data_IF_534033177183
#
_entry.id   IF_534033177183
#
_cell.length_a   1.000
_cell.length_b   1.000
_cell.length_c   1.000
_cell.angle_alpha   90.00
_cell.angle_beta   90.00
_cell.angle_gamma   90.00
#
_symmetry.space_group_name_H-M   'P 1'
#
loop_
_entity.id
_entity.type
_entity.pdbx_description
1 polymer ?
#
# COMPACT_ATOMS: atom_id res chain seq x y z
N UNK A 1 19.87 5.23 -25.48
CA UNK A 1 18.51 5.45 -25.16
C UNK A 1 17.65 4.31 -24.85
N UNK A 2 16.99 4.19 -23.48
CA UNK A 2 16.18 2.80 -23.86
C UNK A 2 14.69 3.12 -24.61
N UNK A 3 14.58 1.93 -25.73
CA UNK A 3 13.59 1.98 -26.81
C UNK A 3 12.18 2.15 -25.88
N UNK A 4 11.39 2.92 -25.95
CA UNK A 4 10.82 3.71 -25.68
C UNK A 4 9.28 2.48 -25.74
N UNK A 5 9.03 1.58 -25.27
CA UNK A 5 8.05 0.61 -25.16
C UNK A 5 6.58 1.30 -24.51
N UNK A 6 5.89 1.43 -25.30
CA UNK A 6 4.84 2.60 -25.02
C UNK A 6 3.59 1.31 -24.93
N UNK A 7 3.88 1.15 -22.92
CA UNK A 7 3.40 0.31 -22.31
C UNK A 7 2.07 1.30 -21.71
N UNK A 8 0.60 1.15 -22.20
CA UNK A 8 -0.20 2.03 -21.16
C UNK A 8 -0.53 1.01 -19.81
N UNK A 9 -0.80 1.69 -18.89
CA UNK A 9 -0.95 1.08 -17.63
C UNK A 9 -2.14 0.78 -17.78
N UNK A 10 -3.18 -0.10 -17.22
CA UNK A 10 -4.31 0.31 -17.35
C UNK A 10 -5.24 -1.30 -15.80
N UNK A 11 -6.03 -0.49 -15.67
CA UNK A 11 -6.81 -1.51 -14.90
C UNK A 11 -5.92 -1.94 -13.84
N UNK A 12 -6.76 -2.61 -12.78
CA UNK A 12 -6.45 -3.26 -11.30
C UNK A 12 -7.26 -4.89 -11.44
N UNK A 13 -6.03 -6.22 -11.42
CA UNK A 13 -6.75 -7.15 -11.59
C UNK A 13 -7.07 -7.56 -10.32
N UNK A 14 -5.64 -7.08 -9.19
CA UNK A 14 -6.06 -7.87 -8.02
C UNK A 14 -5.02 -7.22 -7.04
N UNK A 15 -5.15 -7.18 -5.76
CA UNK A 15 -3.72 -6.76 -5.06
C UNK A 15 -3.52 -8.47 -4.52
N UNK A 16 -1.51 -8.61 -4.38
CA UNK A 16 -1.29 -9.96 -3.25
C UNK A 16 -0.53 -9.01 -2.21
N UNK A 17 -0.79 -10.13 -1.24
CA UNK A 17 0.10 -9.80 -0.27
C UNK A 17 1.21 -10.80 0.25
N UNK A 18 2.14 -10.97 0.73
CA UNK A 18 3.12 -12.02 1.42
C UNK A 18 4.09 -11.30 2.50
N UNK A 19 5.04 -12.02 3.07
CA UNK A 19 5.66 -12.06 3.90
C UNK A 19 6.68 -10.48 3.41
N UNK A 20 6.76 -9.54 4.02
CA UNK A 20 7.77 -8.74 3.92
C UNK A 20 9.63 -8.85 3.72
N UNK A 21 10.26 -8.24 2.70
CA UNK A 21 11.19 -8.07 2.56
C UNK A 21 12.12 -7.60 2.23
N UNK A 22 13.00 -7.53 2.93
CA UNK A 22 14.26 -5.63 2.79
C UNK A 22 15.08 -6.22 1.94
N UNK A 23 14.99 -7.39 0.77
CA UNK A 23 16.08 -7.46 -0.05
C UNK A 23 15.45 -6.42 -1.26
N UNK A 24 14.89 -6.18 -1.42
CA UNK A 24 14.41 -4.75 -2.34
C UNK A 24 13.77 -5.57 -3.71
N UNK A 25 13.19 -7.11 -3.62
CA UNK A 25 12.86 -7.61 -4.37
C UNK A 25 11.37 -8.29 -3.48
N UNK A 26 10.53 -8.11 -5.06
CA UNK A 26 9.33 -9.06 -4.32
C UNK A 26 8.91 -10.25 -4.25
N UNK A 27 8.91 -10.60 -3.22
CA UNK A 27 8.99 -12.49 -2.71
C UNK A 27 8.22 -12.73 -3.32
N UNK A 28 7.71 -14.58 -3.52
CA UNK A 28 7.73 -15.29 -4.49
C UNK A 28 6.52 -15.50 -4.04
N UNK A 29 5.92 -16.05 -2.93
CA UNK A 29 4.76 -16.65 -1.94
C UNK A 29 3.94 -15.22 -2.03
N UNK A 30 3.35 -15.04 -2.68
CA UNK A 30 2.23 -13.66 -2.83
C UNK A 30 0.60 -14.81 -3.14
N UNK A 31 -0.71 -14.46 -1.93
CA UNK A 31 -1.76 -14.28 -2.24
C UNK A 31 -2.65 -13.27 -2.25
N UNK A 32 -3.92 -13.34 -2.67
CA UNK A 32 -4.73 -12.48 -3.41
C UNK A 32 -5.53 -11.57 -1.95
N UNK A 33 -5.17 -10.36 -1.63
CA UNK A 33 -6.06 -9.87 -0.64
C UNK A 33 -7.71 -9.42 -1.23
N UNK A 34 -8.40 -10.31 -0.52
CA UNK A 34 -9.68 -10.35 -0.19
C UNK A 34 -10.19 -10.03 -1.88
N UNK A 35 -11.17 -8.79 -1.97
CA UNK A 35 -11.79 -8.03 -3.13
C UNK A 35 -11.56 -6.47 -2.68
N UNK A 36 -11.05 -5.89 -3.41
CA UNK A 36 -10.65 -4.68 -3.38
C UNK A 36 -12.03 -4.01 -4.11
N UNK A 37 -12.14 -2.90 -3.16
CA UNK A 37 -13.67 -2.12 -3.63
C UNK A 37 -13.29 -1.68 -4.99
N UNK A 38 -14.16 -1.31 -5.96
CA UNK A 38 -14.32 -0.58 -7.10
C UNK A 38 -13.83 0.88 -6.65
N UNK A 39 -12.55 1.30 -8.02
CA UNK A 39 -12.54 2.65 -7.98
C UNK A 39 -11.81 3.32 -6.92
N UNK A 40 -11.11 2.09 -5.25
CA UNK A 40 -10.36 2.67 -4.21
C UNK A 40 -9.23 2.69 -4.97
N UNK A 41 -8.49 1.82 -5.63
CA UNK A 41 -6.94 1.29 -5.46
C UNK A 41 -6.49 2.59 -6.45
N UNK A 42 -5.41 3.24 -5.73
CA UNK A 42 -4.73 4.58 -6.13
C UNK A 42 -3.23 4.82 -5.30
N UNK A 43 -2.35 4.66 -6.31
CA UNK A 43 -1.08 4.69 -6.19
C UNK A 43 -0.50 6.61 -6.18
N UNK A 44 -0.16 7.23 -5.45
CA UNK A 44 -0.02 8.72 -5.08
C UNK A 44 1.18 8.94 -4.70
N UNK A 45 1.50 10.22 -4.92
CA UNK A 45 3.22 10.22 -4.46
C UNK A 45 2.61 11.91 -3.98
N UNK A 46 2.87 12.44 -2.88
CA UNK A 46 3.22 13.53 -2.50
C UNK A 46 4.05 14.84 -2.50
N UNK A 47 3.54 15.96 -2.81
CA UNK A 47 5.23 17.20 -3.04
C UNK A 47 6.46 17.02 -2.09
N UNK A 48 7.19 17.01 -2.45
CA UNK A 48 8.65 17.38 -1.68
C UNK A 48 7.99 18.20 -0.86
N UNK A 49 8.83 18.29 0.56
CA UNK A 49 9.18 19.51 1.44
C UNK A 49 10.20 20.40 0.97
N UNK A 50 10.06 21.20 1.16
CA UNK A 50 10.96 22.28 0.63
C UNK A 50 11.63 22.80 2.14
N UNK A 51 12.82 23.00 2.01
CA UNK A 51 13.26 24.35 3.26
C UNK A 51 14.50 25.10 2.24
N UNK A 52 14.30 26.46 2.64
CA UNK A 52 14.94 27.13 1.92
C UNK A 52 15.80 28.27 2.41
N UNK A 53 16.83 28.63 2.26
CA UNK A 53 17.56 29.46 3.40
C UNK A 53 17.78 30.86 2.58
N UNK A 54 17.64 31.84 2.73
CA UNK A 54 17.83 33.48 1.70
C UNK A 54 18.51 34.50 2.44
N UNK A 55 19.12 35.21 1.71
CA UNK A 55 20.31 36.30 2.10
C UNK A 55 19.00 37.05 2.65
N UNK A 56 19.23 37.64 3.57
CA UNK A 56 18.49 39.05 3.86
C UNK A 56 17.99 40.22 3.13
N UNK A 57 16.99 40.38 2.73
CA UNK A 57 16.65 41.50 1.61
C UNK A 57 16.43 40.78 0.51
N UNK A 58 16.74 39.23 0.25
CA UNK A 58 16.68 38.76 -1.19
C UNK A 58 15.83 38.18 -1.35
N UNK A 59 14.75 38.11 -2.61
CA UNK A 59 13.42 36.97 -2.59
C UNK A 59 14.17 36.20 -3.25
N UNK A 60 15.21 35.54 -3.63
CA UNK A 60 15.78 34.06 -3.97
C UNK A 60 16.60 33.60 -3.40
N UNK A 61 16.30 31.85 -2.75
CA UNK A 61 17.32 31.81 -1.98
C UNK A 61 18.50 31.36 -2.20
N UNK A 62 19.35 31.64 -1.34
CA UNK A 62 20.95 30.83 -1.62
C UNK A 62 20.69 29.26 -1.57
N UNK A 63 19.89 28.97 -0.80
CA UNK A 63 20.10 27.12 -0.79
C UNK A 63 18.56 27.03 -0.71
N UNK A 64 18.36 26.00 -1.65
CA UNK A 64 16.90 25.19 -1.85
C UNK A 64 17.37 23.35 -1.47
N UNK A 65 16.57 22.99 -0.50
CA UNK A 65 16.65 21.51 0.31
C UNK A 65 15.77 20.77 -0.18
N UNK A 66 15.08 19.68 -0.66
CA UNK A 66 13.45 19.04 -1.50
C UNK A 66 14.27 17.92 -0.83
N UNK A 67 13.17 17.44 0.28
CA UNK A 67 12.88 16.12 0.77
C UNK A 67 11.95 15.30 -0.04
N UNK A 68 12.35 14.36 -1.27
CA UNK A 68 10.78 13.53 -2.04
C UNK A 68 10.03 12.70 -1.15
N UNK A 69 8.94 12.74 -1.23
CA UNK A 69 8.19 11.58 -0.31
C UNK A 69 7.94 10.47 -1.00
N UNK A 70 7.91 9.08 -0.69
CA UNK A 70 7.55 8.30 -1.54
C UNK A 70 6.11 7.81 -1.64
N UNK A 71 5.91 7.40 -3.03
CA UNK A 71 4.31 6.79 -3.63
C UNK A 71 3.52 5.88 -2.61
N UNK A 72 2.77 6.20 -2.24
CA UNK A 72 1.92 5.66 -1.25
C UNK A 72 0.47 4.75 -1.81
N UNK A 73 0.60 3.72 -1.74
CA UNK A 73 -0.82 2.91 -2.48
C UNK A 73 -1.56 2.74 -1.27
N UNK A 74 -2.98 3.30 -2.09
CA UNK A 74 -4.27 3.10 -1.07
C UNK A 74 -5.14 2.28 -1.93
N UNK A 75 -6.17 1.39 -0.75
CA UNK A 75 -7.27 0.67 -1.23
C UNK A 75 -8.04 0.01 -0.21
N UNK A 76 -9.60 -0.52 -1.07
CA UNK A 76 -10.26 -0.98 0.66
C UNK A 76 -10.52 -1.80 -0.05
N UNK A 77 -10.92 -2.93 0.95
CA UNK A 77 -11.45 -4.47 0.99
C UNK A 77 -12.72 -4.59 0.54
N UNK A 78 -13.84 -5.36 0.63
CA UNK A 78 -15.03 -5.58 1.15
C UNK A 78 -15.61 -6.75 1.56
N UNK A 79 -14.57 -7.34 1.44
CA UNK A 79 -15.27 -8.63 2.40
C UNK A 79 -13.38 -9.22 3.57
N UNK A 80 -13.48 -8.30 4.24
CA UNK A 80 -12.84 -8.31 5.21
C UNK A 80 -13.20 -9.73 6.23
N UNK A 81 -12.68 -10.43 6.23
CA UNK A 81 -12.62 -12.20 7.66
C UNK A 81 -11.92 -11.49 8.74
N UNK A 82 -12.43 -12.64 9.31
CA UNK A 82 -11.85 -11.75 10.82
C UNK A 82 -10.43 -12.10 10.92
N UNK A 83 -9.64 -12.69 10.20
CA UNK A 83 -8.16 -13.16 10.26
C UNK A 83 -7.76 -11.94 9.26
N UNK A 84 -8.32 -11.33 8.27
CA UNK A 84 -7.82 -10.16 7.75
C UNK A 84 -7.88 -8.66 9.00
N UNK A 85 -8.78 -8.68 9.70
CA UNK A 85 -9.08 -7.70 10.86
C UNK A 85 -7.94 -7.86 11.93
N UNK A 86 -7.85 -9.53 12.19
CA UNK A 86 -6.28 -9.76 13.09
C UNK A 86 -5.28 -9.25 12.64
N UNK A 87 -5.05 -9.63 11.09
CA UNK A 87 -3.72 -9.36 10.68
C UNK A 87 -3.57 -8.20 10.09
N UNK A 88 -4.28 -6.88 10.21
CA UNK A 88 -4.03 -5.84 9.41
C UNK A 88 -4.73 -4.46 10.27
N UNK A 89 -5.89 -4.39 11.46
CA UNK A 89 -6.80 -3.76 11.94
C UNK A 89 -6.08 -3.79 13.91
N UNK A 90 -5.66 -5.27 13.81
CA UNK A 90 -5.15 -5.75 15.17
C UNK A 90 -6.13 -6.61 15.79
N UNK A 91 -6.48 -6.57 17.29
CA UNK A 91 -7.04 -7.06 17.83
C UNK A 91 -6.80 -9.10 18.01
N UNK A 92 -7.40 -9.80 18.35
CA UNK A 92 -7.90 -10.97 18.14
C UNK A 92 -9.05 -11.81 17.89
N UNK A 93 -8.82 -13.29 17.61
CA UNK A 93 -10.09 -13.96 17.20
C UNK A 93 -10.72 -14.81 18.87
N UNK A 94 -11.46 -13.47 19.66
CA UNK A 94 -11.57 -14.30 20.87
C UNK A 94 -12.96 -15.28 20.36
N UNK A 95 -13.13 -15.70 19.27
CA UNK A 95 -13.98 -16.79 19.04
C UNK A 95 -13.66 -18.73 19.11
N UNK A 96 -14.01 -19.45 18.31
CA UNK A 96 -13.44 -20.43 17.77
C UNK A 96 -13.16 -20.78 16.49
N UNK A 97 -12.49 -21.82 16.22
CA UNK A 97 -12.31 -22.09 14.44
C UNK A 97 -13.05 -22.15 13.72
N UNK A 98 -14.47 -22.65 14.04
CA UNK A 98 -14.98 -22.99 13.44
C UNK A 98 -16.31 -21.71 13.21
N UNK A 99 -16.67 -20.95 14.64
CA UNK A 99 -16.79 -19.91 14.86
C UNK A 99 -16.42 -18.64 14.98
N UNK A 100 -15.60 -18.48 14.50
CA UNK A 100 -14.82 -17.05 14.18
C UNK A 100 -15.43 -15.63 15.02
N UNK A 101 -14.79 -15.27 15.75
CA UNK A 101 -15.24 -13.59 16.39
C UNK A 101 -13.75 -12.38 16.88
N UNK A 102 -14.19 -11.09 15.79
CA UNK A 102 -12.98 -10.47 15.90
C UNK A 102 -13.39 -9.64 17.74
N UNK A 103 -12.35 -9.55 17.98
CA UNK A 103 -12.25 -8.35 19.57
C UNK A 103 -11.07 -7.88 19.25
N UNK A 104 -11.47 -6.57 19.76
CA UNK A 104 -9.99 -5.24 19.41
C UNK A 104 -10.33 -4.14 20.46
N UNK A 105 -9.24 -4.49 21.33
CA UNK A 105 -9.18 -3.06 22.78
C UNK A 105 -8.26 -2.19 22.05
N UNK A 106 -7.92 -1.55 20.85
CA UNK A 106 -6.89 -0.91 20.62
C UNK A 106 -5.28 -1.14 20.47
N UNK A 107 -5.09 -2.09 20.42
CA UNK A 107 -3.66 -2.85 20.75
C UNK A 107 -3.51 -2.90 18.70
N UNK A 108 -2.74 -1.93 18.33
CA UNK A 108 -2.30 -1.77 16.89
C UNK A 108 -1.17 -3.07 16.74
N UNK A 109 -0.73 -4.32 16.21
CA UNK A 109 0.49 -4.59 16.13
C UNK A 109 0.26 -5.13 14.53
N UNK A 110 0.45 -4.51 13.50
CA UNK A 110 0.11 -4.97 12.22
C UNK A 110 2.11 -4.71 11.62
N UNK A 111 2.46 -5.77 11.37
CA UNK A 111 3.78 -6.50 10.42
C UNK A 111 3.90 -5.70 9.01
N UNK A 112 4.86 -5.31 9.07
CA UNK A 112 5.02 -5.02 7.37
C UNK A 112 4.70 -6.15 6.75
N UNK A 113 4.29 -5.41 5.31
CA UNK A 113 4.03 -6.86 4.17
C UNK A 113 4.74 -6.29 2.95
N UNK A 114 4.86 -7.52 2.10
CA UNK A 114 5.24 -7.31 0.62
C UNK A 114 3.93 -6.80 0.02
N UNK A 115 3.46 -6.10 -0.85
CA UNK A 115 2.41 -5.50 -1.76
C UNK A 115 2.62 -5.74 -2.87
N UNK A 116 2.19 -6.70 -3.77
CA UNK A 116 2.12 -6.30 -5.50
C UNK A 116 0.58 -6.18 -5.95
N UNK A 117 0.60 -5.17 -6.09
CA UNK A 117 -0.77 -4.79 -7.69
C UNK A 117 -0.40 -5.42 -8.72
N UNK A 118 -1.25 -5.90 -9.03
CA UNK A 118 -1.22 -6.75 -10.48
C UNK A 118 -2.42 -5.99 -11.54
N UNK A 119 -1.87 -5.25 -12.42
CA UNK A 119 -2.55 -4.57 -13.44
C UNK A 119 -3.52 -5.44 -14.12
N UNK A 120 -4.23 -4.87 -14.98
CA UNK A 120 -4.23 -5.70 -16.38
C UNK A 120 -4.14 -5.56 -17.60
N UNK A 121 -2.97 -4.46 -17.67
CA UNK A 121 -1.94 -4.24 -18.88
C UNK A 121 -0.95 -3.46 -18.46
N UNK A 122 0.38 -3.35 -18.45
CA UNK A 122 1.24 -2.59 -18.15
C UNK A 122 2.02 -2.55 -17.40
N UNK A 123 1.91 -1.73 -16.31
CA UNK A 123 3.38 -2.52 -15.09
C UNK A 123 2.42 -2.78 -13.86
N UNK A 124 3.00 -4.49 -13.44
CA UNK A 124 2.58 -4.45 -12.33
C UNK A 124 3.28 -3.60 -11.22
N UNK A 125 3.16 -3.07 -9.80
CA UNK A 125 3.84 -2.55 -9.21
C UNK A 125 4.06 -3.20 -7.96
N UNK A 126 5.36 -3.23 -7.47
CA UNK A 126 5.64 -4.06 -6.59
C UNK A 126 6.54 -3.47 -5.32
N UNK A 127 5.95 -3.76 -3.75
CA UNK A 127 6.68 -3.14 -2.41
C UNK A 127 6.93 -4.16 -1.97
N UNK A 128 7.97 -4.51 -1.57
CA UNK A 128 8.46 -5.86 -0.97
C UNK A 128 8.48 -5.21 0.54
N UNK A 129 8.50 -4.33 0.67
CA UNK A 129 8.43 -3.93 2.26
C UNK A 129 7.36 -2.80 2.49
N UNK A 130 6.30 -3.06 2.97
CA UNK A 130 5.36 -1.66 2.99
C UNK A 130 4.91 -1.88 4.44
N UNK A 131 5.11 -0.82 5.10
CA UNK A 131 4.20 -0.33 6.55
C UNK A 131 2.61 -0.30 5.97
N UNK A 132 1.68 -0.61 7.11
CA UNK A 132 0.39 -1.05 6.79
C UNK A 132 -0.44 -0.41 7.58
N UNK A 133 -1.32 0.49 7.36
CA UNK A 133 -2.18 1.33 7.89
C UNK A 133 -3.37 0.53 7.35
N UNK A 134 -4.20 0.09 8.29
CA UNK A 134 -5.53 -0.72 8.26
C UNK A 134 -6.45 0.65 8.84
N UNK A 135 -7.56 0.39 8.61
CA UNK A 135 -8.31 1.62 9.12
C UNK A 135 -10.34 0.75 8.79
N UNK A 136 -10.62 0.56 9.65
CA UNK A 136 -12.42 0.33 9.75
C UNK A 136 -13.33 2.23 8.68
N UNK A 137 -13.53 1.80 7.92
CA UNK A 137 -14.79 2.47 7.03
C UNK A 137 -15.96 2.15 7.00
N UNK A 138 -16.87 2.02 7.72
CA UNK A 138 -18.18 1.58 7.69
C UNK A 138 -19.43 2.60 7.45
N UNK A 139 -20.07 2.33 6.85
CA UNK A 139 -21.70 3.06 6.85
C UNK A 139 -22.75 2.35 7.28
N UNK A 140 -22.92 1.83 8.21
CA UNK A 140 -23.80 1.44 9.00
C UNK A 140 -25.44 1.81 8.83
N UNK A 141 -25.77 1.83 7.70
CA UNK A 141 -26.58 2.09 6.87
C UNK A 141 -27.51 0.94 5.58
N UNK A 142 -28.70 0.89 5.18
CA UNK A 142 -29.12 0.11 4.81
C UNK A 142 -28.57 0.08 3.13
N UNK A 143 -27.90 1.06 2.49
CA UNK A 143 -27.38 1.30 1.73
C UNK A 143 -25.55 0.99 1.73
N UNK A 144 -25.12 0.92 3.04
CA UNK A 144 -23.42 1.24 3.44
C UNK A 144 -23.13 0.02 3.46
N UNK A 145 -21.77 0.12 3.36
CA UNK A 145 -21.03 -1.08 3.09
C UNK A 145 -19.71 -1.25 3.87
N UNK A 146 -19.40 -2.48 4.60
CA UNK A 146 -18.10 -2.09 5.57
C UNK A 146 -16.96 -2.73 5.06
N UNK A 147 -15.94 -1.31 4.85
CA UNK A 147 -14.96 -1.41 4.43
C UNK A 147 -13.24 -2.01 5.18
N UNK A 148 -12.85 -2.08 5.04
CA UNK A 148 -11.48 -1.89 5.13
C UNK A 148 -10.34 -1.23 4.59
N UNK A 149 -10.08 0.15 4.52
CA UNK A 149 -9.37 1.36 3.99
C UNK A 149 -7.84 0.78 4.28
N UNK A 150 -6.88 0.36 3.65
CA UNK A 150 -5.77 0.50 3.29
C UNK A 150 -4.75 1.75 2.99
N UNK A 151 -3.73 1.86 3.56
CA UNK A 151 -2.77 2.61 3.02
C UNK A 151 -1.18 1.94 3.58
N UNK A 152 -0.96 1.50 1.84
CA UNK A 152 0.65 0.98 2.24
C UNK A 152 1.45 2.01 1.70
N UNK A 153 2.62 2.55 2.86
CA UNK A 153 3.99 3.02 3.08
C UNK A 153 5.11 2.51 2.30
N UNK A 154 5.52 2.32 1.43
CA UNK A 154 6.90 1.72 1.17
C UNK A 154 8.09 2.17 2.34
N UNK A 155 8.55 1.06 2.76
CA UNK A 155 9.61 1.19 3.57
C UNK A 155 11.04 1.07 3.34
N UNK A 156 12.10 1.49 3.68
CA UNK A 156 13.61 0.88 3.49
C UNK A 156 13.95 -0.30 3.53
N UNK A 157 14.61 -0.37 2.71
CA UNK A 157 15.01 -2.31 2.19
C UNK A 157 16.60 -1.74 2.07
N UNK A 158 17.33 -3.32 2.22
CA UNK A 158 18.70 -3.02 2.30
C UNK A 158 19.51 -3.32 1.31
N UNK A 159 18.61 -4.16 0.15
CA UNK A 159 19.58 -3.87 -1.39
C UNK A 159 17.86 -3.53 -1.85
N UNK A 160 18.33 -3.56 -3.33
CA UNK A 160 17.02 -3.32 -4.47
C UNK A 160 16.63 -1.71 -4.34
N UNK A 161 15.01 -1.96 -4.36
CA UNK A 161 14.23 -0.60 -4.57
C UNK A 161 12.76 -1.04 -3.64
N UNK A 162 12.70 0.16 -3.17
CA UNK A 162 11.19 -0.05 -2.59
C UNK A 162 10.23 -0.14 -2.80
N UNK A 163 9.92 0.57 -4.15
CA UNK A 163 8.92 0.33 -5.02
C UNK A 163 9.27 -0.24 -6.19
N UNK A 164 8.54 -0.51 -7.39
CA UNK A 164 9.16 -1.26 -8.37
C UNK A 164 8.33 -1.42 -9.25
N UNK A 165 8.22 -0.64 -10.85
CA UNK A 165 7.26 -1.22 -11.64
C UNK A 165 7.62 -2.17 -12.88
N UNK A 166 7.07 -3.26 -12.65
CA UNK A 166 7.75 -4.41 -14.00
C UNK A 166 6.76 -4.97 -14.75
N UNK A 167 7.36 -4.43 -16.17
CA UNK A 167 6.61 -5.04 -17.24
C UNK A 167 5.19 -6.04 -17.02
N UNK A 168 4.12 -6.57 -17.27
CA UNK A 168 4.09 -7.89 -17.24
C UNK A 168 4.43 -8.57 -18.79
N UNK A 169 5.22 -9.79 -18.06
CA UNK A 169 5.50 -10.91 -19.34
C UNK A 169 4.51 -11.15 -20.37
N UNK A 170 4.76 -11.15 -21.19
CA UNK A 170 4.33 -11.07 -22.79
C UNK A 170 3.56 -12.61 -22.52
#
# INVERSE_FOLDING_TARGET
MATRTSLITLGLCEIQVGEASVAGTMPVSLTKIGKTYKDTCKIAQDSADVTEHYEEGKAAPEVRKKSRKMPTLTFSIMDACVQDLVDYVGGENVGSSDTPAWGYDGDEVVANKAIKVVTEQGLDFEIPNGDIEAVINADMSAKGIFLVDFTVTPCAVAAGKALRGKPKSK
#
